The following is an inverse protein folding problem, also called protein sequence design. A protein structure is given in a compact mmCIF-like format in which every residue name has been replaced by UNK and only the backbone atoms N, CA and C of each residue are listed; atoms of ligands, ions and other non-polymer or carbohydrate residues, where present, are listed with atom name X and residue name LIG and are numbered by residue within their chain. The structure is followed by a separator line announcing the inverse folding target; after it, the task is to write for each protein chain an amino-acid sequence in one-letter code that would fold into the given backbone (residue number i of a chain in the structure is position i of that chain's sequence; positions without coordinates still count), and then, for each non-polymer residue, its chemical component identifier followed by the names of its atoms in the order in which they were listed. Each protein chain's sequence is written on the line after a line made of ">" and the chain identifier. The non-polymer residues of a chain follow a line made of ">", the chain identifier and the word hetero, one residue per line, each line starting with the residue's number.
data_IF_621743853692
#
_entry.id   IF_621743853692
#
_cell.length_a   1.000
_cell.length_b   1.000
_cell.length_c   1.000
_cell.angle_alpha   90.00
_cell.angle_beta   90.00
_cell.angle_gamma   90.00
#
_symmetry.space_group_name_H-M   'P 1'
#
loop_
_entity.id
_entity.type
_entity.pdbx_description
1 polymer ?
#
# COMPACT_ATOMS: atom_id res chain seq x y z
N UNK A 1 1.04 3.54 -23.62
CA UNK A 1 1.31 2.02 -22.84
C UNK A 1 0.03 2.22 -21.99
N UNK A 2 -1.12 1.32 -22.12
CA UNK A 2 -2.33 1.35 -21.74
C UNK A 2 -2.09 1.33 -20.21
N UNK A 3 -3.54 2.19 -19.49
CA UNK A 3 -3.93 2.36 -17.75
C UNK A 3 -3.83 1.32 -17.52
N UNK A 4 -4.75 0.66 -17.66
CA UNK A 4 -5.49 -0.72 -17.29
C UNK A 4 -4.52 -2.09 -16.65
N UNK A 5 -3.41 -1.54 -16.69
CA UNK A 5 -2.46 -2.72 -16.23
C UNK A 5 -1.64 -2.13 -15.12
N UNK A 6 -2.43 -0.97 -14.32
CA UNK A 6 -1.65 -0.02 -13.55
C UNK A 6 -2.38 0.02 -12.40
N UNK A 7 -3.75 -0.23 -12.39
CA UNK A 7 -4.46 -0.07 -10.91
C UNK A 7 -5.19 -1.09 -10.53
N UNK A 8 -5.08 -1.07 -9.19
CA UNK A 8 -5.23 -2.21 -8.22
C UNK A 8 -7.04 -2.52 -8.46
N UNK A 9 -7.19 -3.34 -9.78
CA UNK A 9 -8.75 -3.56 -9.43
C UNK A 9 -9.53 -4.21 -8.37
N UNK A 10 -10.82 -3.38 -8.33
CA UNK A 10 -11.81 -3.80 -6.88
C UNK A 10 -11.98 -5.43 -6.47
N UNK A 11 -11.66 -6.49 -7.94
CA UNK A 11 -11.41 -7.58 -7.48
C UNK A 11 -10.06 -7.80 -7.12
N UNK A 12 -8.63 -7.70 -7.37
CA UNK A 12 -7.74 -7.06 -6.37
C UNK A 12 -7.47 -6.82 -5.49
N UNK A 13 -8.44 -5.70 -5.03
CA UNK A 13 -8.54 -5.26 -4.07
C UNK A 13 -9.04 -5.86 -3.01
N UNK A 14 -10.59 -6.80 -3.15
CA UNK A 14 -10.81 -7.92 -2.49
C UNK A 14 -10.20 -8.34 -1.96
N UNK A 15 -9.34 -9.51 -2.81
CA UNK A 15 -8.13 -10.07 -1.84
C UNK A 15 -6.98 -9.26 -1.24
N UNK A 16 -6.44 -7.80 -1.33
CA UNK A 16 -5.65 -7.74 -0.71
C UNK A 16 -6.19 -7.05 0.86
N UNK A 17 -7.29 -6.55 0.88
CA UNK A 17 -7.83 -5.56 1.71
C UNK A 17 -7.65 -6.38 2.93
N UNK A 18 -8.18 -7.67 3.00
CA UNK A 18 -8.28 -8.46 4.23
C UNK A 18 -6.92 -8.24 5.26
N UNK A 19 -5.49 -8.38 4.65
CA UNK A 19 -3.94 -8.22 4.71
C UNK A 19 -3.16 -7.24 5.44
N UNK A 20 -4.26 -6.19 4.95
CA UNK A 20 -4.00 -4.65 5.39
C UNK A 20 -3.81 -4.49 6.98
N UNK A 21 -3.21 -3.87 7.38
CA UNK A 21 -2.87 -3.14 8.74
C UNK A 21 -2.97 -2.15 9.13
N UNK A 22 -3.85 -1.90 10.40
CA UNK A 22 -4.74 -0.18 10.54
C UNK A 22 -5.78 -0.64 9.75
N UNK A 23 -6.76 -1.16 10.11
CA UNK A 23 -8.04 -0.93 9.51
C UNK A 23 -9.21 -0.21 11.06
N UNK A 24 -10.09 -0.15 10.91
CA UNK A 24 -10.86 0.56 11.93
C UNK A 24 -11.29 -0.51 12.67
N UNK A 25 -10.85 -1.75 12.71
CA UNK A 25 -11.36 -3.12 13.70
C UNK A 25 -9.83 -3.15 13.76
N UNK A 26 -8.88 -2.63 13.74
CA UNK A 26 -7.68 -3.07 14.74
C UNK A 26 -7.10 -2.18 15.93
N UNK A 27 -6.92 -3.03 16.52
CA UNK A 27 -6.56 -2.10 18.20
C UNK A 27 -5.51 -1.00 17.83
N UNK A 28 -5.16 0.04 18.35
CA UNK A 28 -4.15 1.26 18.06
C UNK A 28 -4.89 2.48 17.30
N UNK A 29 -4.33 3.35 16.29
CA UNK A 29 -4.40 4.13 15.79
C UNK A 29 -5.05 3.53 14.60
N UNK A 30 -6.19 3.68 13.82
CA UNK A 30 -6.27 3.17 12.68
C UNK A 30 -5.78 3.84 11.30
N UNK A 31 -5.17 3.04 11.20
CA UNK A 31 -4.35 3.89 9.48
C UNK A 31 -5.08 4.60 8.44
N UNK A 32 -4.84 5.01 7.83
CA UNK A 32 -5.65 6.13 6.67
C UNK A 32 -5.53 5.35 5.56
N UNK A 33 -6.09 5.52 4.59
CA UNK A 33 -6.71 4.56 3.46
C UNK A 33 -5.80 3.88 2.99
N UNK A 34 -5.79 2.53 3.18
CA UNK A 34 -5.03 1.59 2.82
C UNK A 34 -4.87 1.32 1.18
N UNK A 35 -5.93 1.47 0.82
CA UNK A 35 -5.64 1.35 -0.82
C UNK A 35 -4.81 2.96 -1.66
N UNK A 36 -5.23 4.21 -0.71
CA UNK A 36 -3.94 5.28 -1.16
C UNK A 36 -2.91 4.83 -0.56
N UNK A 37 -2.75 4.26 0.70
CA UNK A 37 -1.22 4.17 0.68
C UNK A 37 -0.59 3.03 0.13
N UNK A 38 -1.42 2.08 -0.47
CA UNK A 38 -0.65 0.91 -1.69
C UNK A 38 -0.08 1.74 -2.75
N UNK A 39 -1.46 2.21 -3.30
CA UNK A 39 -0.96 2.70 -4.43
C UNK A 39 0.37 4.76 -4.65
N UNK A 40 0.96 4.08 -2.91
CA UNK A 40 2.16 5.22 -3.06
C UNK A 40 3.29 4.89 -3.23
N UNK A 41 2.91 3.30 -2.65
CA UNK A 41 3.55 2.23 -2.89
C UNK A 41 4.43 1.95 -4.27
N UNK A 42 3.38 1.87 -4.44
CA UNK A 42 3.21 1.20 -6.09
C UNK A 42 4.13 2.44 -7.45
N UNK A 43 3.26 3.87 -6.70
CA UNK A 43 3.94 4.88 -7.41
C UNK A 43 5.66 4.45 -7.32
N UNK A 44 6.26 4.68 -5.97
CA UNK A 44 7.87 4.61 -5.80
C UNK A 44 8.59 3.60 -6.65
N UNK A 45 7.23 2.37 -6.50
CA UNK A 45 7.92 0.98 -7.00
C UNK A 45 8.04 0.94 -8.55
N UNK A 46 7.02 1.65 -8.99
CA UNK A 46 7.26 2.05 -10.70
C UNK A 46 8.12 2.94 -10.76
N UNK A 47 8.21 4.43 -10.39
CA UNK A 47 9.35 5.33 -10.69
C UNK A 47 10.94 5.19 -9.95
N UNK A 48 10.93 4.69 -9.22
CA UNK A 48 12.33 4.05 -8.37
C UNK A 48 12.12 5.66 -8.14
N UNK A 49 11.49 7.09 -7.61
CA UNK A 49 12.04 7.91 -7.03
C UNK A 49 12.26 7.54 -5.54
N UNK A 50 13.10 8.84 -4.84
CA UNK A 50 13.29 8.78 -3.82
C UNK A 50 11.52 8.81 -3.05
N UNK A 51 11.41 8.58 -1.91
CA UNK A 51 10.37 8.73 -0.66
C UNK A 51 10.29 10.09 -0.77
N UNK A 52 11.44 11.26 -0.78
CA UNK A 52 11.13 12.69 -0.56
C UNK A 52 10.02 12.85 -1.69
N UNK A 53 10.60 12.30 -3.03
CA UNK A 53 9.63 12.90 -3.77
C UNK A 53 8.24 12.63 -3.68
N UNK A 54 8.00 11.81 -3.13
CA UNK A 54 6.58 11.62 -2.91
C UNK A 54 5.41 12.47 -3.34
N UNK A 55 4.42 12.38 -4.15
CA UNK A 55 3.28 13.36 -4.32
C UNK A 55 2.60 13.74 -3.11
N UNK A 56 2.30 14.92 -2.78
CA UNK A 56 1.70 15.07 -1.59
C UNK A 56 0.16 14.35 -1.53
N UNK A 57 -0.22 14.50 -2.66
CA UNK A 57 -1.60 13.59 -2.90
C UNK A 57 -1.52 12.13 -2.15
N UNK A 58 -0.54 11.60 -1.90
CA UNK A 58 -0.32 10.20 -1.48
C UNK A 58 -0.36 10.40 -0.32
N UNK A 59 -0.31 11.73 0.55
CA UNK A 59 0.13 12.30 1.72
C UNK A 59 1.72 12.45 2.38
N UNK A 60 1.85 12.91 3.69
CA UNK A 60 2.86 13.34 3.79
C UNK A 60 4.21 11.43 3.37
N UNK A 61 5.36 12.19 3.00
CA UNK A 61 6.13 11.10 2.83
C UNK A 61 6.59 9.92 3.87
N UNK A 62 7.06 10.94 4.95
CA UNK A 62 7.21 10.06 6.08
C UNK A 62 6.58 9.16 6.59
N UNK A 63 5.35 10.04 7.02
CA UNK A 63 4.57 8.87 7.55
C UNK A 63 4.13 7.88 6.62
N UNK A 64 3.95 7.91 5.23
CA UNK A 64 3.49 6.60 4.33
C UNK A 64 5.27 5.62 4.10
N UNK A 65 6.32 6.13 4.41
CA UNK A 65 7.70 5.36 4.33
C UNK A 65 7.81 4.83 6.06
N UNK A 66 7.05 5.30 6.93
CA UNK A 66 6.82 4.77 8.19
C UNK A 66 6.36 3.40 8.05
N UNK A 67 5.02 3.74 7.67
CA UNK A 67 3.59 2.89 7.38
C UNK A 67 4.80 1.09 6.18
N UNK A 68 5.05 1.90 5.14
CA UNK A 68 5.80 1.05 4.30
C UNK A 68 6.91 0.30 5.34
N UNK A 69 7.68 0.55 5.89
CA UNK A 69 8.74 -0.24 6.87
C UNK A 69 8.03 -0.97 8.00
N UNK A 70 6.93 -0.56 8.38
CA UNK A 70 6.41 -1.53 9.99
C UNK A 70 5.78 -2.26 9.10
N UNK A 71 4.92 -2.19 7.76
CA UNK A 71 4.15 -3.48 6.88
C UNK A 71 5.27 -4.32 6.72
N UNK A 72 6.29 -3.87 5.76
CA UNK A 72 7.69 -5.27 5.82
C UNK A 72 8.14 -5.44 6.87
N UNK A 73 8.25 -4.72 8.17
CA UNK A 73 8.90 -5.58 9.13
C UNK A 73 7.56 -6.61 10.10
N UNK A 74 6.58 -6.59 9.62
CA UNK A 74 5.29 -6.94 10.05
C UNK A 74 4.62 -8.42 8.84
N UNK A 75 5.45 -8.40 7.64
CA UNK A 75 5.21 -9.31 7.08
C UNK A 75 4.11 -9.36 6.24
N UNK A 76 3.34 -8.14 5.96
CA UNK A 76 2.40 -7.81 5.55
C UNK A 76 2.17 -8.05 3.73
N UNK A 77 3.62 -7.65 3.07
CA UNK A 77 3.54 -7.63 1.88
C UNK A 77 3.96 -9.28 1.29
N UNK A 78 4.05 -9.66 2.39
CA UNK A 78 4.29 -11.53 1.59
C UNK A 78 3.06 -12.39 1.81
N UNK A 79 1.82 -11.51 2.80
CA UNK A 79 0.53 -11.83 2.68
C UNK A 79 -0.02 -11.63 1.31
N UNK A 80 0.25 -10.51 1.31
CA UNK A 80 -0.26 -9.73 -0.03
C UNK A 80 -0.09 -10.97 -1.14
N UNK A 81 1.44 -10.90 -1.45
CA UNK A 81 1.71 -11.35 -2.48
C UNK A 81 1.18 -13.11 -2.85
N UNK A 82 1.33 -13.57 -1.55
CA UNK A 82 0.66 -15.33 -1.10
C UNK A 82 -0.97 -14.92 -1.74
N UNK A 83 -1.43 -14.01 -1.70
CA UNK A 83 -2.94 -13.60 -1.76
C UNK A 83 -3.69 -13.72 -3.44
N UNK A 84 -2.32 -12.97 -3.89
CA UNK A 84 -2.73 -12.74 -5.44
C UNK A 84 -2.19 -13.02 -6.46
N UNK A 85 -0.80 -14.53 -5.34
CA UNK A 85 -0.44 -15.73 -6.41
C UNK A 85 -1.74 -17.42 -6.44
N UNK A 86 -2.81 -17.01 -5.93
CA UNK A 86 -3.67 -17.43 -6.13
C UNK A 86 -4.75 -17.73 -6.54
#
# INVERSE_FOLDING_TARGET
>A
MPVERYIVTDCQWAKIEPHCLGKKTDPGRTGGDARLFLEAVFWIARTGAQWRDLPEEFGKWNSVYRRFRDWGAAGVFERIFKALSD
#
